data_IF_859904339647
#
_entry.id   IF_859904339647
#
_cell.length_a   1.000
_cell.length_b   1.000
_cell.length_c   1.000
_cell.angle_alpha   90.00
_cell.angle_beta   90.00
_cell.angle_gamma   90.00
#
_symmetry.space_group_name_H-M   'P 1'
#
loop_
_entity.id
_entity.type
_entity.pdbx_description
1 polymer ?
#
# COMPACT_ATOMS: atom_id res chain seq x y z
N UNK A 1 -4.39 -26.40 -10.61
CA UNK A 1 -2.50 -26.64 -10.03
C UNK A 1 -2.19 -27.77 -11.11
N UNK A 2 -1.78 -26.97 -12.12
CA UNK A 2 -1.05 -28.01 -12.87
C UNK A 2 -0.07 -28.34 -12.71
N UNK A 3 0.78 -30.10 -12.58
CA UNK A 3 2.06 -30.02 -12.40
C UNK A 3 3.02 -29.96 -13.89
N UNK A 4 4.57 -29.73 -13.34
CA UNK A 4 5.67 -28.37 -13.97
C UNK A 4 5.94 -30.02 -14.58
N UNK A 5 5.59 -31.03 -15.69
CA UNK A 5 6.39 -32.30 -15.95
C UNK A 5 6.83 -32.44 -17.29
N UNK A 6 6.09 -31.20 -18.44
CA UNK A 6 5.98 -31.56 -19.61
C UNK A 6 7.53 -30.52 -20.42
N UNK A 7 8.19 -30.27 -19.60
CA UNK A 7 9.37 -28.89 -19.88
C UNK A 7 10.12 -29.40 -20.83
N UNK A 8 10.43 -30.70 -20.81
CA UNK A 8 11.44 -31.18 -22.12
C UNK A 8 10.98 -31.60 -23.08
N UNK A 9 11.21 -30.69 -24.91
CA UNK A 9 10.49 -31.03 -26.54
C UNK A 9 11.63 -32.82 -25.95
N UNK A 10 10.62 -33.75 -25.84
CA UNK A 10 11.09 -34.82 -26.64
C UNK A 10 11.57 -34.96 -28.25
N UNK A 11 13.03 -35.02 -27.99
CA UNK A 11 13.32 -34.71 -29.34
C UNK A 11 12.87 -36.25 -30.16
N UNK A 12 12.78 -35.80 -31.58
CA UNK A 12 12.09 -36.46 -32.32
C UNK A 12 13.84 -36.72 -33.20
N UNK A 13 13.38 -38.20 -32.81
CA UNK A 13 14.67 -38.87 -33.30
C UNK A 13 15.66 -38.66 -34.59
N UNK A 14 14.90 -38.01 -35.18
CA UNK A 14 15.73 -37.59 -36.99
C UNK A 14 16.36 -36.20 -37.30
N UNK A 15 16.70 -35.94 -35.77
CA UNK A 15 17.66 -34.32 -36.11
C UNK A 15 18.74 -34.44 -34.98
N UNK A 16 19.33 -35.50 -34.60
CA UNK A 16 20.33 -35.38 -34.11
C UNK A 16 21.92 -35.08 -34.03
N UNK A 17 22.34 -34.06 -33.61
CA UNK A 17 23.10 -33.36 -34.43
C UNK A 17 24.56 -33.82 -33.85
N UNK A 18 25.75 -34.42 -35.02
CA UNK A 18 26.56 -34.92 -34.85
C UNK A 18 27.91 -34.55 -34.74
N UNK A 19 27.55 -33.20 -34.54
CA UNK A 19 28.85 -32.29 -34.50
C UNK A 19 29.04 -31.15 -33.06
N UNK A 20 30.36 -30.90 -32.57
CA UNK A 20 30.10 -30.58 -31.49
C UNK A 20 29.38 -28.85 -31.36
N UNK A 21 29.83 -28.18 -32.54
CA UNK A 21 29.31 -26.88 -32.89
C UNK A 21 27.85 -26.98 -32.96
N UNK A 22 27.15 -27.99 -33.91
CA UNK A 22 25.54 -28.18 -34.17
C UNK A 22 24.97 -28.01 -32.78
N UNK A 23 25.38 -29.03 -31.99
CA UNK A 23 25.17 -29.55 -30.84
C UNK A 23 24.94 -28.08 -29.72
N UNK A 24 25.84 -27.46 -30.02
CA UNK A 24 25.79 -26.30 -28.85
C UNK A 24 24.55 -25.44 -29.57
N UNK A 25 24.67 -24.92 -31.32
CA UNK A 25 23.45 -24.38 -31.63
C UNK A 25 22.34 -24.86 -31.40
N UNK A 26 21.74 -26.29 -31.52
CA UNK A 26 20.81 -26.62 -31.15
C UNK A 26 20.20 -26.79 -29.38
N UNK A 27 21.22 -27.02 -28.60
CA UNK A 27 20.70 -26.85 -26.88
C UNK A 27 20.79 -25.53 -27.11
N UNK A 28 21.68 -24.41 -27.71
CA UNK A 28 20.93 -22.68 -27.34
C UNK A 28 19.44 -22.23 -27.94
N UNK A 29 18.93 -23.11 -28.93
CA UNK A 29 18.02 -23.02 -29.95
C UNK A 29 16.63 -23.50 -28.72
N UNK A 30 16.61 -24.49 -27.96
CA UNK A 30 16.19 -25.34 -27.33
C UNK A 30 15.90 -24.32 -25.59
N UNK A 31 16.79 -24.03 -25.76
CA UNK A 31 16.92 -23.35 -24.00
C UNK A 31 16.14 -22.41 -24.21
N UNK A 32 16.41 -21.33 -25.17
CA UNK A 32 15.34 -20.10 -25.69
C UNK A 32 14.49 -20.10 -25.84
N UNK A 33 13.70 -21.71 -26.33
CA UNK A 33 12.00 -22.01 -26.61
C UNK A 33 11.46 -22.34 -25.39
N UNK A 34 12.19 -22.67 -24.53
CA UNK A 34 11.52 -23.17 -23.35
C UNK A 34 11.75 -21.92 -22.60
N UNK A 35 12.92 -21.07 -22.61
CA UNK A 35 12.78 -19.69 -22.09
C UNK A 35 11.41 -19.11 -22.35
N UNK A 36 11.20 -18.88 -23.57
CA UNK A 36 10.30 -18.38 -24.32
C UNK A 36 8.37 -18.44 -24.10
N UNK A 37 8.57 -20.30 -23.78
CA UNK A 37 7.29 -20.62 -23.24
C UNK A 37 7.11 -20.56 -21.70
N UNK A 38 8.35 -20.21 -20.99
CA UNK A 38 7.70 -20.30 -19.63
C UNK A 38 7.44 -18.83 -19.55
N UNK A 39 8.25 -18.18 -19.61
CA UNK A 39 7.90 -16.32 -19.55
C UNK A 39 6.59 -15.72 -20.42
N UNK A 40 6.01 -17.20 -21.40
CA UNK A 40 4.36 -16.81 -21.66
C UNK A 40 3.53 -17.17 -20.74
N UNK A 41 3.86 -18.15 -20.09
CA UNK A 41 2.80 -18.98 -19.10
C UNK A 41 3.15 -18.14 -17.81
N UNK A 42 4.07 -17.64 -17.55
CA UNK A 42 4.36 -16.72 -16.22
C UNK A 42 3.73 -15.64 -16.57
N UNK A 43 3.67 -15.03 -17.70
CA UNK A 43 2.92 -13.49 -18.65
C UNK A 43 1.34 -13.62 -18.20
N UNK A 44 0.95 -14.70 -18.65
CA UNK A 44 -0.58 -15.26 -18.72
C UNK A 44 -1.53 -15.92 -17.07
N UNK A 45 0.15 -15.92 -16.14
CA UNK A 45 -0.70 -16.46 -15.18
C UNK A 45 -0.62 -14.94 -14.05
N UNK A 46 0.33 -14.49 -14.28
CA UNK A 46 0.25 -13.04 -13.12
C UNK A 46 -0.15 -11.81 -13.61
N UNK A 47 0.07 -11.70 -15.18
CA UNK A 47 0.12 -10.42 -15.90
C UNK A 47 -1.75 -10.45 -16.86
N UNK A 48 -2.40 -11.34 -16.91
CA UNK A 48 -3.82 -11.65 -17.37
C UNK A 48 -4.13 -9.96 -17.63
N UNK A 49 -4.64 -9.72 -16.48
CA UNK A 49 -5.38 -8.15 -16.63
C UNK A 49 -4.74 -6.75 -16.75
N UNK A 50 -3.52 -7.36 -17.74
CA UNK A 50 -2.46 -5.56 -18.07
C UNK A 50 -1.69 -6.20 -19.45
N UNK A 51 -1.84 -7.68 -20.12
CA UNK A 51 -1.48 -8.27 -20.85
C UNK A 51 -1.45 -7.31 -22.40
N UNK A 52 -2.36 -6.22 -22.53
CA UNK A 52 -2.86 -5.88 -24.10
C UNK A 52 -2.07 -4.36 -23.65
N UNK A 53 -1.35 -3.91 -22.31
CA UNK A 53 -0.70 -2.29 -22.48
C UNK A 53 0.71 -2.39 -23.33
N UNK A 54 0.94 -1.58 -23.86
CA UNK A 54 2.37 -0.93 -24.33
C UNK A 54 3.46 -1.05 -23.29
N UNK A 55 4.47 -0.86 -22.89
CA UNK A 55 5.02 -0.70 -22.38
C UNK A 55 5.11 0.66 -21.88
N UNK A 56 5.18 1.77 -22.73
CA UNK A 56 4.97 3.12 -22.04
C UNK A 56 3.66 3.58 -21.67
N UNK A 57 2.67 2.78 -21.87
CA UNK A 57 1.61 2.98 -21.09
C UNK A 57 1.40 2.77 -19.49
N UNK A 58 2.45 1.29 -19.29
CA UNK A 58 2.51 0.92 -18.05
C UNK A 58 3.48 1.57 -17.19
N UNK A 59 4.48 2.39 -17.71
CA UNK A 59 5.54 2.78 -16.96
C UNK A 59 4.70 4.21 -16.78
N UNK A 60 3.95 4.85 -17.82
CA UNK A 60 2.99 5.93 -17.15
C UNK A 60 1.98 5.73 -16.31
N UNK A 61 1.30 4.91 -16.14
CA UNK A 61 0.36 4.09 -15.25
C UNK A 61 0.74 4.36 -13.41
N UNK A 62 2.03 3.55 -13.63
CA UNK A 62 2.91 3.38 -12.46
C UNK A 62 3.64 4.48 -11.58
N UNK A 63 4.14 5.61 -12.20
CA UNK A 63 5.03 7.06 -12.26
C UNK A 63 3.43 7.97 -12.05
N UNK A 64 2.18 7.52 -12.46
CA UNK A 64 1.38 8.49 -12.62
C UNK A 64 0.44 8.35 -11.13
N UNK A 65 0.32 6.67 -10.98
CA UNK A 65 -0.30 6.70 -9.78
C UNK A 65 0.51 6.74 -8.82
N UNK A 66 1.68 6.89 -8.98
CA UNK A 66 2.81 7.09 -7.75
C UNK A 66 2.48 8.73 -7.54
N UNK A 67 2.70 9.76 -8.86
CA UNK A 67 2.28 11.14 -7.99
C UNK A 67 0.72 11.31 -7.54
N UNK A 68 -0.27 10.48 -7.87
CA UNK A 68 -1.44 10.40 -7.47
C UNK A 68 -0.84 9.93 -5.61
N UNK A 69 -0.91 9.40 -5.20
CA UNK A 69 -0.60 8.91 -4.03
C UNK A 69 0.14 9.61 -2.93
N UNK A 70 1.11 10.38 -3.44
CA UNK A 70 2.30 11.83 -3.27
C UNK A 70 1.53 12.77 -2.78
N UNK A 71 0.34 13.03 -4.04
CA UNK A 71 -0.67 13.94 -3.58
C UNK A 71 -1.73 13.85 -2.62
N UNK A 72 -2.01 12.64 -2.51
CA UNK A 72 -2.53 12.22 -1.15
C UNK A 72 -2.47 12.42 -0.02
N UNK A 73 -1.10 11.67 -0.45
CA UNK A 73 0.00 12.28 1.46
C UNK A 73 0.19 13.58 1.97
N UNK A 74 0.03 14.58 0.81
CA UNK A 74 0.32 16.21 0.87
C UNK A 74 -1.21 16.48 1.36
N UNK A 75 -1.77 16.12 0.83
CA UNK A 75 -3.46 16.81 1.10
C UNK A 75 -3.87 15.97 2.79
N UNK A 76 -3.53 14.65 3.16
CA UNK A 76 -3.72 14.15 4.59
C UNK A 76 -2.70 15.27 5.30
N UNK A 77 -1.82 15.11 4.96
CA UNK A 77 -0.78 16.31 5.75
C UNK A 77 -1.59 17.56 6.08
N UNK A 78 -1.48 18.31 5.25
CA UNK A 78 -2.29 19.46 4.86
C UNK A 78 -3.92 19.36 6.07
N UNK A 79 -4.60 18.45 5.45
CA UNK A 79 -5.95 18.33 6.62
C UNK A 79 -5.41 17.66 8.16
N UNK A 80 -4.32 17.55 8.23
CA UNK A 80 -3.71 16.74 9.68
C UNK A 80 -3.52 18.35 10.43
N UNK A 81 -2.64 19.13 9.45
CA UNK A 81 -1.83 20.33 10.39
C UNK A 81 -2.95 21.37 10.12
N UNK A 82 -3.86 21.61 10.02
CA UNK A 82 -5.34 22.18 9.79
C UNK A 82 -6.23 22.03 10.94
N UNK A 83 -6.58 20.50 10.81
CA UNK A 83 -7.29 20.48 12.26
C UNK A 83 -6.54 20.27 13.63
N UNK A 84 -4.82 20.38 13.55
CA UNK A 84 -4.05 20.44 14.65
C UNK A 84 -4.44 21.72 15.28
N UNK A 85 -4.15 22.64 13.89
CA UNK A 85 -4.13 24.17 14.56
C UNK A 85 -5.64 24.56 14.80
N UNK A 86 -6.77 24.10 14.60
CA UNK A 86 -8.11 24.30 15.40
C UNK A 86 -8.14 23.66 17.24
N UNK A 87 -7.24 22.20 16.99
CA UNK A 87 -7.23 22.02 18.42
C UNK A 87 -6.91 22.78 19.44
N UNK A 88 -5.34 23.28 18.50
CA UNK A 88 -4.59 23.71 19.92
C UNK A 88 -5.72 25.33 20.57
N UNK A 89 -6.39 26.09 19.42
CA UNK A 89 -6.93 27.19 19.52
C UNK A 89 -8.06 27.31 20.62
N UNK A 90 -8.40 25.97 20.28
CA UNK A 90 -9.62 25.20 21.61
C UNK A 90 -9.25 25.11 22.84
N UNK A 91 -8.04 24.88 23.46
CA UNK A 91 -7.37 24.78 24.09
C UNK A 91 -6.70 25.80 24.39
N UNK A 92 -6.65 26.51 24.17
CA UNK A 92 -6.09 27.93 24.59
C UNK A 92 -7.29 28.72 25.20
N UNK A 93 -8.57 29.09 24.40
CA UNK A 93 -10.03 29.44 24.69
C UNK A 93 -10.95 28.92 24.75
N UNK A 94 -11.14 28.02 25.91
CA UNK A 94 -11.95 27.12 26.86
C UNK A 94 -13.47 27.69 26.51
N UNK A 95 -13.30 29.36 26.61
CA UNK A 95 -15.32 30.39 26.62
C UNK A 95 -16.09 30.25 25.83
N UNK A 96 -14.48 30.17 24.52
CA UNK A 96 -15.14 30.64 23.41
C UNK A 96 -16.82 30.11 23.08
N UNK A 97 -17.54 31.14 22.67
CA UNK A 97 -19.16 31.06 21.88
C UNK A 97 -19.26 28.93 21.82
N UNK A 98 -20.29 28.29 21.90
CA UNK A 98 -20.76 27.42 21.69
C UNK A 98 -21.38 27.37 20.45
N UNK A 99 -21.37 28.07 19.36
CA UNK A 99 -21.90 28.29 17.93
C UNK A 99 -20.12 27.93 17.54
N UNK A 100 -19.24 28.65 17.90
CA UNK A 100 -18.07 28.92 17.36
C UNK A 100 -16.84 27.27 17.67
N UNK A 101 -17.38 26.43 18.94
CA UNK A 101 -17.12 24.72 18.84
C UNK A 101 -17.76 24.30 18.13
N UNK A 102 -19.34 24.28 17.88
CA UNK A 102 -19.54 23.84 16.85
C UNK A 102 -18.91 23.28 15.60
N UNK A 103 -18.52 24.86 15.09
CA UNK A 103 -18.23 25.08 14.23
C UNK A 103 -16.96 24.11 13.28
N UNK A 104 -15.72 24.16 14.83
CA UNK A 104 -15.06 23.81 14.68
C UNK A 104 -14.94 22.33 14.75
N UNK A 105 -15.77 21.49 15.71
CA UNK A 105 -15.86 20.10 15.54
C UNK A 105 -16.67 19.48 14.07
N UNK A 106 -17.60 20.45 13.20
CA UNK A 106 -18.13 20.02 12.20
C UNK A 106 -16.61 19.46 11.06
N UNK A 107 -15.83 20.84 11.37
CA UNK A 107 -14.57 20.42 10.76
C UNK A 107 -13.39 20.17 10.73
N UNK A 108 -13.19 19.45 11.63
CA UNK A 108 -12.53 18.25 12.39
C UNK A 108 -13.07 17.32 11.99
N UNK A 109 -14.79 17.27 12.03
CA UNK A 109 -15.15 15.67 11.44
C UNK A 109 -14.74 15.65 10.08
N UNK A 110 -15.16 16.92 9.07
CA UNK A 110 -14.98 16.70 7.81
C UNK A 110 -13.37 16.43 7.63
N UNK A 111 -12.28 16.84 8.37
CA UNK A 111 -10.99 16.81 8.19
C UNK A 111 -10.65 15.08 8.33
N UNK A 112 -11.20 14.23 9.43
CA UNK A 112 -10.92 13.31 9.34
C UNK A 112 -11.74 12.21 8.02
N UNK A 113 -12.87 12.86 7.66
CA UNK A 113 -13.46 11.67 6.39
C UNK A 113 -12.53 12.30 5.69
N UNK A 114 -11.97 13.82 5.13
CA UNK A 114 -11.29 13.38 3.79
C UNK A 114 -9.89 12.53 3.81
N UNK A 115 -9.25 12.76 5.04
CA UNK A 115 -7.86 12.31 5.30
C UNK A 115 -8.54 10.32 5.24
N UNK A 116 -10.07 9.88 5.68
CA UNK A 116 -9.80 8.57 5.86
C UNK A 116 -9.82 8.23 3.94
N UNK A 117 -11.08 9.45 3.48
CA UNK A 117 -10.88 8.87 1.71
C UNK A 117 -9.69 8.75 0.79
N UNK A 118 -8.53 9.39 1.71
CA UNK A 118 -7.42 9.50 0.92
C UNK A 118 -6.52 8.48 1.74
N UNK A 119 -6.84 7.76 2.41
CA UNK A 119 -6.26 6.46 2.58
C UNK A 119 -6.68 5.31 2.18
N UNK A 120 -8.07 4.97 2.13
CA UNK A 120 -8.90 4.23 0.91
C UNK A 120 -8.16 4.49 -0.32
N UNK A 121 -8.45 5.66 -0.87
CA UNK A 121 -8.11 5.91 -2.63
C UNK A 121 -6.18 5.62 -2.80
N UNK A 122 -5.35 6.02 -1.27
CA UNK A 122 -4.12 5.58 -1.81
C UNK A 122 -3.55 3.73 -1.88
N UNK A 123 -4.52 3.31 -0.34
CA UNK A 123 -4.50 1.80 -0.85
C UNK A 123 -4.84 1.07 -2.14
N UNK A 124 -5.98 1.90 -2.73
CA UNK A 124 -6.15 0.94 -3.94
C UNK A 124 -5.18 1.60 -5.11
N UNK A 125 -4.51 2.60 -4.95
CA UNK A 125 -3.66 3.21 -5.72
C UNK A 125 -2.10 2.34 -5.76
N UNK A 126 -2.20 1.54 -4.29
CA UNK A 126 -0.72 0.82 -4.23
C UNK A 126 -0.60 -0.41 -4.47
N UNK A 127 -1.85 -0.93 -4.65
CA UNK A 127 -2.55 -2.33 -4.93
C UNK A 127 -2.83 -2.27 -6.65
N UNK A 128 -3.27 -1.10 -7.60
CA UNK A 128 -3.36 -1.31 -8.61
C UNK A 128 -1.64 -0.89 -9.04
N UNK A 129 -0.68 -0.04 -7.86
CA UNK A 129 0.49 -0.46 -8.79
C UNK A 129 1.23 -1.53 -8.53
N UNK A 130 0.90 -1.96 -7.11
CA UNK A 130 1.62 -3.45 -7.08
C UNK A 130 1.34 -4.15 -8.97
N UNK A 131 0.27 -4.70 -8.86
CA UNK A 131 0.16 -5.02 -9.70
C UNK A 131 0.39 -4.62 -11.47
N UNK A 132 0.81 -3.53 -11.43
CA UNK A 132 1.48 -2.75 -13.13
C UNK A 132 2.77 -3.35 -12.82
N UNK A 133 3.64 -3.71 -11.38
CA UNK A 133 4.48 -3.81 -11.36
C UNK A 133 5.08 -5.21 -11.82
N UNK A 134 4.44 -6.01 -11.17
CA UNK A 134 4.18 -7.62 -11.49
C UNK A 134 3.99 -8.03 -12.97
N UNK A 135 3.17 -6.95 -13.60
CA UNK A 135 2.84 -7.04 -14.89
C UNK A 135 4.48 -6.60 -15.49
N UNK A 136 4.90 -5.46 -15.43
CA UNK A 136 6.10 -5.29 -15.56
C UNK A 136 7.49 -6.45 -15.52
N UNK A 137 7.18 -6.72 -14.33
CA UNK A 137 8.05 -8.06 -14.01
C UNK A 137 8.20 -9.08 -14.81
N UNK A 138 6.89 -9.62 -14.93
CA UNK A 138 7.15 -11.23 -16.11
C UNK A 138 6.59 -10.52 -17.07
N UNK A 139 6.02 -10.37 -17.64
CA UNK A 139 5.47 -9.64 -19.11
C UNK A 139 6.51 -9.00 -20.07
N UNK A 140 7.30 -8.12 -19.39
CA UNK A 140 8.46 -7.04 -19.99
C UNK A 140 9.54 -7.14 -20.05
N UNK A 141 9.94 -8.25 -18.90
CA UNK A 141 11.30 -8.42 -18.20
C UNK A 141 12.47 -7.53 -18.27
N UNK A 142 12.25 -6.26 -17.78
CA UNK A 142 13.06 -4.83 -17.58
C UNK A 142 14.07 -5.44 -16.49
N UNK A 143 15.33 -5.27 -16.67
CA UNK A 143 16.39 -5.61 -15.90
C UNK A 143 16.48 -4.53 -14.56
N UNK A 144 16.15 -4.20 -14.78
CA UNK A 144 16.36 -2.52 -13.57
C UNK A 144 14.96 -3.17 -12.53
N UNK A 145 13.80 -4.08 -12.88
CA UNK A 145 12.21 -4.01 -11.95
C UNK A 145 12.63 -4.17 -10.56
N UNK A 146 13.99 -4.54 -10.15
CA UNK A 146 14.27 -4.97 -8.86
C UNK A 146 14.35 -3.49 -7.77
N UNK A 147 14.85 -2.46 -8.74
CA UNK A 147 14.77 -1.32 -8.23
C UNK A 147 13.65 -0.28 -7.73
N UNK A 148 12.75 -0.90 -8.51
CA UNK A 148 11.36 -0.09 -8.77
C UNK A 148 10.59 -1.36 -7.62
N UNK A 149 10.69 -2.46 -7.70
CA UNK A 149 10.57 -3.04 -6.28
C UNK A 149 10.99 -2.43 -4.82
N UNK A 150 12.34 -1.93 -5.26
CA UNK A 150 12.75 -1.32 -3.94
C UNK A 150 11.77 -0.19 -3.48
N UNK A 151 11.72 0.79 -4.39
CA UNK A 151 11.11 1.86 -4.11
C UNK A 151 10.07 1.68 -3.91
N UNK A 152 9.43 1.04 -4.64
CA UNK A 152 7.59 1.34 -4.70
C UNK A 152 7.57 0.54 -3.01
N UNK A 153 8.17 -0.05 -2.34
CA UNK A 153 7.86 -0.64 -1.02
C UNK A 153 8.47 0.48 0.21
N UNK A 154 9.51 1.10 0.01
CA UNK A 154 10.06 2.58 0.13
C UNK A 154 9.08 3.40 0.55
N UNK A 155 8.25 3.93 -0.60
CA UNK A 155 7.65 5.24 -0.74
C UNK A 155 6.09 5.17 -0.69
N UNK A 156 5.73 3.48 -1.29
CA UNK A 156 4.07 3.41 -1.47
C UNK A 156 3.66 2.44 0.29
N UNK A 157 4.58 1.94 0.15
CA UNK A 157 3.97 1.45 1.67
C UNK A 157 4.12 2.33 2.88
N UNK A 158 5.67 2.95 2.42
CA UNK A 158 5.85 3.93 4.09
C UNK A 158 4.69 5.22 3.59
N UNK A 159 4.24 5.41 2.64
CA UNK A 159 3.33 6.51 2.72
C UNK A 159 2.02 6.15 3.37
N UNK A 160 1.18 5.22 2.54
CA UNK A 160 0.31 4.60 3.42
C UNK A 160 0.17 4.61 4.92
N UNK A 161 1.65 3.66 5.58
CA UNK A 161 1.62 3.83 7.17
C UNK A 161 1.39 5.21 7.48
N UNK A 162 2.16 5.97 6.64
CA UNK A 162 2.26 7.92 7.06
C UNK A 162 0.22 8.32 7.30
N UNK A 163 -0.45 7.98 6.49
CA UNK A 163 -2.00 7.87 6.06
C UNK A 163 -2.32 7.67 7.05
N UNK A 164 -2.04 6.13 7.74
CA UNK A 164 -2.64 5.66 8.79
C UNK A 164 -2.31 6.19 10.11
N UNK A 165 -0.93 6.78 10.21
CA UNK A 165 -0.85 6.93 11.53
C UNK A 165 -1.13 8.67 11.64
N UNK A 166 -1.65 9.48 10.52
CA UNK A 166 -2.11 10.62 10.26
C UNK A 166 -3.43 10.31 10.56
N UNK A 167 -4.09 9.51 10.47
CA UNK A 167 -5.83 9.03 9.94
C UNK A 167 -5.68 8.90 11.99
N UNK A 168 -5.34 7.44 12.72
CA UNK A 168 -5.31 7.33 13.72
C UNK A 168 -4.91 8.15 15.04
N UNK A 169 -4.25 9.59 14.64
CA UNK A 169 -4.10 10.83 15.43
C UNK A 169 -5.20 11.67 15.39
N UNK A 170 -5.67 12.02 14.33
CA UNK A 170 -7.13 12.60 13.93
C UNK A 170 -8.26 11.95 14.59
N UNK A 171 -8.31 10.60 14.69
CA UNK A 171 -9.49 9.77 15.59
C UNK A 171 -9.14 9.88 16.55
N UNK A 172 -8.20 10.00 17.15
CA UNK A 172 -7.74 9.73 18.90
C UNK A 172 -8.16 11.12 19.28
N UNK A 173 -8.02 12.68 18.64
CA UNK A 173 -8.18 14.01 18.56
C UNK A 173 -9.42 14.44 18.79
N UNK A 174 -10.30 13.29 17.62
CA UNK A 174 -11.87 13.66 18.18
C UNK A 174 -12.45 13.13 19.08
N UNK A 175 -11.67 12.17 19.97
CA UNK A 175 -12.53 11.06 21.44
C UNK A 175 -12.37 11.96 22.75
N UNK A 176 -11.44 12.97 22.12
CA UNK A 176 -11.11 14.07 23.48
C UNK A 176 -10.31 13.12 24.98
N UNK A 177 -10.24 11.84 24.33
CA UNK A 177 -9.17 11.19 25.69
C UNK A 177 -7.73 11.73 25.47
N UNK A 178 -7.44 12.27 27.04
CA UNK A 178 -5.92 12.69 27.00
C UNK A 178 -5.09 11.81 26.25
N UNK A 179 -4.43 12.35 24.53
CA UNK A 179 -3.25 11.54 23.82
C UNK A 179 -2.14 11.80 24.47
N UNK A 180 -1.54 10.51 24.33
CA UNK A 180 -0.08 10.55 25.04
C UNK A 180 0.77 11.23 24.24
N UNK A 181 1.40 11.54 24.68
CA UNK A 181 2.35 12.65 23.78
C UNK A 181 3.25 12.15 22.83
N UNK A 182 3.22 11.06 22.82
CA UNK A 182 4.46 10.38 21.17
C UNK A 182 3.50 11.24 19.97
N UNK A 183 4.75 11.27 19.33
CA UNK A 183 4.65 11.79 18.32
C UNK A 183 4.66 10.74 16.87
N UNK A 184 3.51 10.56 17.11
CA UNK A 184 3.12 9.28 16.31
C UNK A 184 3.16 9.70 14.63
N UNK A 185 2.79 10.91 14.57
CA UNK A 185 2.58 11.18 13.14
C UNK A 185 4.18 11.37 12.58
N UNK A 186 5.36 11.20 13.37
CA UNK A 186 6.65 10.84 12.54
C UNK A 186 6.92 9.56 11.77
N UNK A 187 5.73 9.32 11.06
CA UNK A 187 5.68 8.58 9.76
C UNK A 187 6.77 6.91 10.72
N UNK A 188 7.24 6.98 11.60
CA UNK A 188 7.98 5.66 11.64
C UNK A 188 7.18 4.14 12.21
N UNK A 189 7.40 3.34 11.10
CA UNK A 189 6.34 2.38 10.98
C UNK A 189 6.27 1.50 12.74
N UNK A 190 7.44 1.63 13.31
CA UNK A 190 7.15 1.26 14.93
C UNK A 190 5.64 1.94 15.93
N UNK A 191 6.31 2.86 15.71
CA UNK A 191 5.42 3.74 16.23
C UNK A 191 3.76 3.98 15.75
N UNK A 192 3.08 3.92 14.77
CA UNK A 192 1.94 3.07 13.82
C UNK A 192 1.66 1.90 14.65
N UNK A 193 2.54 1.06 14.49
CA UNK A 193 1.94 -0.47 15.25
C UNK A 193 1.66 0.15 16.66
N UNK A 194 2.31 0.55 17.19
CA UNK A 194 2.21 0.74 19.10
C UNK A 194 1.05 1.36 19.26
N UNK A 195 0.68 2.54 18.34
CA UNK A 195 -0.50 2.86 18.71
C UNK A 195 -1.52 2.38 18.29
N UNK A 196 -1.47 1.63 16.98
CA UNK A 196 -2.77 0.78 16.50
C UNK A 196 -3.05 -0.18 17.78
N UNK A 197 -2.18 -1.00 18.45
CA UNK A 197 -2.32 -2.09 19.38
C UNK A 197 -2.66 -1.28 20.69
N UNK A 198 -2.21 -0.21 21.21
CA UNK A 198 -3.29 0.43 21.97
C UNK A 198 -4.29 0.75 22.05
N UNK A 199 -4.60 1.18 20.75
CA UNK A 199 -6.15 1.33 20.48
C UNK A 199 -6.97 0.03 20.67
N UNK A 200 -6.33 -1.10 20.18
CA UNK A 200 -6.99 -2.58 19.93
C UNK A 200 -7.22 -2.91 21.02
N UNK A 201 -5.93 -2.98 22.03
CA UNK A 201 -6.52 -3.54 23.52
C UNK A 201 -7.68 -2.42 24.06
N UNK A 202 -7.41 -1.05 24.12
CA UNK A 202 -8.72 -0.29 24.84
C UNK A 202 -9.90 -0.50 23.95
N UNK A 203 -10.47 -1.60 22.62
CA UNK A 203 -11.55 -1.22 22.38
C UNK A 203 -11.59 -3.07 22.93
N UNK A 204 -10.68 -3.76 22.73
CA UNK A 204 -11.06 -5.36 23.71
C UNK A 204 -11.90 -5.20 25.11
N UNK A 205 -10.84 -4.15 26.00
CA UNK A 205 -11.01 -3.77 27.06
C UNK A 205 -12.77 -3.58 27.06
N UNK A 206 -12.76 -2.60 26.65
CA UNK A 206 -14.18 -2.00 26.47
C UNK A 206 -15.54 -2.94 25.96
N UNK A 207 -15.21 -3.80 24.80
CA UNK A 207 -16.33 -4.66 24.72
C UNK A 207 -16.33 -6.06 26.00
N UNK A 208 -15.37 -6.15 26.42
CA UNK A 208 -14.80 -7.36 27.40
C UNK A 208 -15.53 -6.75 28.35
N UNK A 209 -15.77 -5.67 29.50
CA UNK A 209 -16.89 -5.04 30.11
C UNK A 209 -17.84 -4.50 29.74
N UNK A 210 -18.19 -4.48 28.32
CA UNK A 210 -19.45 -4.39 27.93
C UNK A 210 -20.02 -6.10 28.17
N UNK A 211 -19.75 -7.04 27.83
CA UNK A 211 -19.63 -8.30 27.95
C UNK A 211 -19.94 -8.39 29.40
N UNK A 212 -19.22 -8.48 30.30
CA UNK A 212 -19.12 -8.90 32.05
C UNK A 212 -20.10 -7.77 32.56
N UNK A 213 -20.41 -6.86 32.08
CA UNK A 213 -21.70 -6.33 32.66
C UNK A 213 -21.24 -5.43 33.65
N UNK A 214 -20.19 -5.60 33.94
CA UNK A 214 -19.52 -4.76 35.55
C UNK A 214 -19.83 -3.14 34.88
N UNK A 215 -20.47 -2.63 35.73
CA UNK A 215 -20.08 -1.21 36.11
C UNK A 215 -19.32 -1.16 36.84
N UNK A 216 -17.74 -0.28 36.28
CA UNK A 216 -16.63 0.15 37.45
C UNK A 216 -17.04 1.20 36.84
N UNK A 217 -17.20 2.45 37.68
CA UNK A 217 -16.24 4.00 37.56
C UNK A 217 -14.73 3.40 37.01
N UNK A 218 -14.71 4.65 36.52
CA UNK A 218 -12.80 5.14 36.85
C UNK A 218 -13.11 6.44 36.16
N UNK A 219 -13.23 7.01 37.43
CA UNK A 219 -12.12 8.33 37.49
C UNK A 219 -10.90 8.91 36.78
#
# INVERSE_FOLDING_TARGET
MAPINDYVPKPTASSIPVTLPELKAYILNVTKEAAAKKKNYECHRYGTFMTHFSRSHLEGIFWGLFGVVVLLLCTASYSHAKSEQLYQYDECHPNDAIELKQKHQRKRFNAVITTTICFLAAALSVALEGLAGTALMYCQQHKVINFYWAMWGLTQVGSLIAIIGVTIHQWTSLKQHKTPPWNIALGTPILVITAAAFLFGNWIKKKWLKATGSQEEIE
#
